data_IF_428818933072
#
_entry.id   IF_428818933072
#
_cell.length_a   1.000
_cell.length_b   1.000
_cell.length_c   1.000
_cell.angle_alpha   90.00
_cell.angle_beta   90.00
_cell.angle_gamma   90.00
#
_symmetry.space_group_name_H-M   'P 1'
#
loop_
_entity.id
_entity.type
_entity.pdbx_description
1 polymer ?
#
# COMPACT_ATOMS: atom_id res chain seq x y z
N UNK A 1 -9.54 21.02 5.69
CA UNK A 1 -9.35 19.35 5.74
C UNK A 1 -8.20 19.94 4.57
N UNK A 2 -7.32 18.93 4.51
CA UNK A 2 -5.90 18.92 4.10
C UNK A 2 -5.88 17.61 3.67
N UNK A 3 -5.02 17.19 2.39
CA UNK A 3 -5.01 15.82 2.15
C UNK A 3 -3.39 15.69 1.41
N UNK A 4 -3.17 14.29 1.36
CA UNK A 4 -1.83 14.34 1.04
C UNK A 4 -2.04 14.55 -0.60
N UNK A 5 -0.52 15.44 -0.51
CA UNK A 5 -0.30 15.37 -2.33
C UNK A 5 -0.45 14.32 -2.90
N UNK A 6 -0.99 14.76 -3.71
CA UNK A 6 -1.39 13.52 -5.13
C UNK A 6 -2.91 12.92 -4.98
N UNK A 7 -2.89 12.48 -3.68
CA UNK A 7 -3.79 12.19 -3.93
C UNK A 7 -5.76 12.77 -3.56
N UNK A 8 -6.46 12.03 -4.21
CA UNK A 8 -7.75 12.31 -3.87
C UNK A 8 -8.88 11.65 -3.06
N UNK A 9 -9.59 12.27 -2.31
CA UNK A 9 -10.32 11.06 -1.78
C UNK A 9 -10.58 9.70 -2.43
N UNK A 10 -11.22 9.31 -3.51
CA UNK A 10 -11.06 8.21 -3.75
C UNK A 10 -9.63 7.61 -4.04
N UNK A 11 -9.21 8.15 -4.36
CA UNK A 11 -7.64 7.09 -4.49
C UNK A 11 -7.27 6.56 -2.83
N UNK A 12 -7.61 7.22 -1.88
CA UNK A 12 -7.17 7.22 -0.59
C UNK A 12 -8.05 6.10 -0.29
N UNK A 13 -9.16 5.81 -0.63
CA UNK A 13 -9.71 4.85 -0.36
C UNK A 13 -9.21 3.46 -0.66
N UNK A 14 -8.83 3.55 -2.15
CA UNK A 14 -7.87 2.38 -2.75
C UNK A 14 -6.67 2.38 -1.52
N UNK A 15 -6.08 3.16 -1.53
CA UNK A 15 -4.61 2.84 -1.03
C UNK A 15 -5.08 2.25 0.26
N UNK A 16 -5.79 2.45 1.00
CA UNK A 16 -6.37 2.24 2.42
C UNK A 16 -6.59 0.57 2.50
N UNK A 17 -7.46 0.19 1.05
CA UNK A 17 -8.11 -1.25 1.10
C UNK A 17 -6.82 -2.31 0.47
N UNK A 18 -6.27 -1.77 0.06
CA UNK A 18 -4.81 -2.25 -0.37
C UNK A 18 -4.01 -2.60 0.54
N UNK A 19 -3.58 -1.65 1.19
CA UNK A 19 -3.03 -1.96 2.64
C UNK A 19 -3.57 -2.97 3.79
N UNK A 20 -4.68 -2.85 3.77
CA UNK A 20 -5.56 -3.43 4.63
C UNK A 20 -5.31 -4.96 3.95
N UNK A 21 -5.41 -5.13 2.47
CA UNK A 21 -5.64 -6.43 2.31
C UNK A 21 -4.05 -7.23 2.60
N UNK A 22 -3.08 -6.11 2.28
CA UNK A 22 -1.65 -6.48 2.90
C UNK A 22 -1.40 -7.38 4.18
N UNK A 23 -1.87 -6.07 5.38
CA UNK A 23 -2.29 -6.24 6.40
C UNK A 23 -2.67 -7.43 6.71
N UNK A 24 -3.74 -8.01 6.60
CA UNK A 24 -4.49 -9.40 6.43
C UNK A 24 -4.40 -10.82 5.89
N UNK A 25 -2.45 -10.21 4.97
CA UNK A 25 -1.76 -11.37 4.20
C UNK A 25 -2.89 -11.90 3.29
N UNK A 26 -3.95 -11.32 2.67
CA UNK A 26 -4.93 -11.19 1.27
C UNK A 26 -4.05 -10.89 0.49
N UNK A 27 -3.16 -11.34 -0.06
CA UNK A 27 -2.58 -10.85 -1.39
C UNK A 27 -3.07 -11.30 -2.26
N UNK A 28 -3.93 -12.16 -3.02
CA UNK A 28 -4.58 -12.44 -3.79
C UNK A 28 -5.60 -11.24 -3.87
N UNK A 29 -5.82 -11.08 -3.03
CA UNK A 29 -7.17 -9.80 -3.21
C UNK A 29 -6.73 -8.35 -3.21
N UNK A 30 -4.93 -8.23 -2.76
CA UNK A 30 -4.73 -7.19 -3.14
C UNK A 30 -4.62 -7.06 -4.66
N UNK A 31 -4.28 -8.07 -5.11
CA UNK A 31 -3.71 -8.36 -6.60
C UNK A 31 -5.01 -7.95 -7.54
N UNK A 32 -5.98 -8.77 -7.11
CA UNK A 32 -7.42 -8.12 -7.84
C UNK A 32 -7.88 -6.51 -7.66
N UNK A 33 -7.31 -6.10 -6.54
CA UNK A 33 -7.70 -4.62 -6.39
C UNK A 33 -6.81 -3.52 -6.84
N UNK A 34 -5.85 -3.84 -6.94
CA UNK A 34 -4.66 -3.73 -7.65
C UNK A 34 -4.95 -3.18 -9.29
N UNK A 35 -5.28 -4.43 -9.77
CA UNK A 35 -6.08 -4.62 -11.44
C UNK A 35 -7.12 -4.00 -11.66
N UNK A 36 -7.57 -3.73 -10.89
CA UNK A 36 -8.99 -2.68 -10.72
C UNK A 36 -8.87 -1.21 -10.31
N UNK A 37 -7.64 -0.71 -9.98
CA UNK A 37 -7.30 0.63 -9.58
C UNK A 37 -7.39 1.30 -11.75
N UNK A 38 -7.78 2.51 -11.71
CA UNK A 38 -7.42 3.36 -13.10
C UNK A 38 -6.02 3.37 -13.29
N UNK A 39 -5.08 3.13 -14.30
CA UNK A 39 -3.92 3.74 -14.57
C UNK A 39 -3.90 4.99 -14.60
N UNK A 40 -4.85 5.75 -14.17
CA UNK A 40 -5.06 7.39 -13.87
C UNK A 40 -4.75 7.53 -12.40
N UNK A 41 -5.53 6.95 -11.41
CA UNK A 41 -5.76 6.38 -10.38
C UNK A 41 -4.08 6.61 -10.13
N UNK A 42 -3.39 5.39 -10.49
CA UNK A 42 -1.94 5.39 -9.90
C UNK A 42 -1.16 6.47 -9.76
N UNK A 43 -1.12 6.54 -11.20
CA UNK A 43 0.10 7.93 -11.74
C UNK A 43 -0.06 8.83 -10.36
N UNK A 44 -1.72 9.03 -10.46
CA UNK A 44 -2.16 10.94 -9.13
C UNK A 44 -1.73 10.14 -8.04
N UNK A 45 -2.08 9.16 -7.97
CA UNK A 45 -1.55 8.52 -6.08
C UNK A 45 -0.22 7.39 -6.01
N UNK A 46 0.86 8.23 -6.01
CA UNK A 46 1.82 7.61 -6.07
C UNK A 46 2.06 6.30 -4.92
N UNK A 47 1.56 6.70 -3.40
CA UNK A 47 1.01 6.01 -2.65
C UNK A 47 0.73 4.39 -3.20
N UNK A 48 -0.14 4.29 -3.87
CA UNK A 48 -0.53 3.20 -4.25
C UNK A 48 0.61 2.32 -4.96
N UNK A 49 1.19 2.77 -6.06
CA UNK A 49 1.97 1.95 -6.06
C UNK A 49 3.10 1.45 -4.80
N UNK A 50 3.44 2.65 -4.45
CA UNK A 50 4.53 2.16 -2.58
C UNK A 50 4.08 0.46 -2.02
N UNK A 51 2.85 1.00 -2.38
CA UNK A 51 1.83 0.30 -1.44
C UNK A 51 1.61 -1.25 -2.06
N UNK A 52 1.43 -1.39 -3.33
CA UNK A 52 2.03 -2.58 -3.89
C UNK A 52 2.86 -3.09 -4.42
N UNK A 53 4.10 -2.23 -4.31
CA UNK A 53 5.83 -2.26 -4.41
C UNK A 53 5.85 -3.52 -2.72
N UNK A 54 5.52 -2.97 -1.79
CA UNK A 54 4.91 -3.71 -0.63
C UNK A 54 4.53 -5.63 -0.68
N UNK A 55 3.11 -5.27 -0.89
CA UNK A 55 2.50 -6.36 -1.90
C UNK A 55 3.29 -7.91 -2.49
N UNK A 56 4.29 -7.03 -3.74
CA UNK A 56 5.06 -7.84 -4.29
C UNK A 56 6.34 -8.18 -3.60
N UNK A 57 6.66 -7.72 -2.76
CA UNK A 57 7.86 -8.48 -1.93
C UNK A 57 7.16 -9.13 -1.11
N UNK A 58 6.28 -9.04 -0.67
CA UNK A 58 5.28 -10.05 0.40
C UNK A 58 4.92 -11.34 -0.50
N UNK A 59 4.87 -11.27 -1.32
CA UNK A 59 4.39 -12.25 -2.53
C UNK A 59 5.69 -13.32 -2.99
N UNK A 60 6.71 -11.97 -3.02
CA UNK A 60 7.67 -12.94 -3.61
C UNK A 60 8.63 -13.60 -2.45
N UNK A 61 8.53 -13.07 -0.77
CA UNK A 61 8.80 -13.78 0.29
C UNK A 61 10.19 -13.11 0.56
N UNK A 62 10.17 -12.00 0.00
CA UNK A 62 11.21 -10.69 0.16
C UNK A 62 11.47 -9.89 1.61
N UNK A 63 10.89 -10.85 2.39
CA UNK A 63 10.67 -9.80 3.89
C UNK A 63 12.05 -8.45 4.14
N UNK A 64 13.04 -8.77 3.59
CA UNK A 64 14.06 -7.31 3.38
C UNK A 64 13.82 -6.62 2.78
N UNK A 65 13.12 -7.07 1.74
CA UNK A 65 12.52 -5.57 1.18
C UNK A 65 11.23 -5.00 1.43
N UNK A 66 10.34 -5.74 1.73
CA UNK A 66 9.18 -5.31 2.79
C UNK A 66 9.69 -4.06 3.72
N UNK A 67 10.85 -4.45 4.61
CA UNK A 67 10.72 -3.69 5.27
C UNK A 67 11.35 -2.40 4.82
N UNK A 68 12.47 -2.29 3.92
CA UNK A 68 13.43 -1.74 3.18
C UNK A 68 12.27 -0.54 2.57
N UNK A 69 10.92 -0.93 1.96
CA UNK A 69 10.15 -0.41 1.42
C UNK A 69 9.73 0.68 1.93
N UNK A 70 8.82 0.13 3.56
CA UNK A 70 8.04 0.44 4.34
C UNK A 70 9.00 1.49 5.02
N UNK A 71 10.85 0.86 5.49
CA UNK A 71 11.03 2.70 5.85
C UNK A 71 11.40 3.89 5.10
N UNK A 72 11.84 3.09 4.01
CA UNK A 72 12.04 4.32 3.16
C UNK A 72 10.65 5.03 2.13
N UNK A 73 10.00 4.41 2.31
CA UNK A 73 8.50 5.48 1.62
C UNK A 73 7.90 6.41 2.96
N UNK A 74 7.55 7.72 2.82
CA UNK A 74 6.85 8.26 3.78
C UNK A 74 5.11 7.84 3.06
N UNK A 75 4.41 7.41 4.27
CA UNK A 75 3.31 7.06 3.91
C UNK A 75 2.09 8.13 5.05
N UNK A 76 1.01 7.68 4.04
CA UNK A 76 0.10 9.52 4.79
C UNK A 76 -0.96 8.75 5.93
N UNK A 77 -1.19 9.57 6.56
CA UNK A 77 -1.57 8.88 7.85
C UNK A 77 -2.49 7.82 7.93
N UNK A 78 -3.54 7.37 6.92
CA UNK A 78 -4.19 6.70 6.75
C UNK A 78 -3.52 5.25 6.58
N UNK A 79 -2.57 5.17 5.83
CA UNK A 79 -1.45 4.08 5.57
C UNK A 79 -0.53 3.99 6.98
N UNK A 80 -0.07 4.84 6.89
CA UNK A 80 1.42 4.67 7.70
C UNK A 80 1.36 3.85 8.95
N UNK A 81 -0.11 3.57 9.89
CA UNK A 81 -0.65 2.83 10.78
C UNK A 81 -0.37 1.63 10.45
N UNK A 82 -1.26 1.32 9.07
CA UNK A 82 -1.50 0.00 8.48
C UNK A 82 -0.34 -0.96 8.03
N UNK A 83 0.58 0.21 7.38
CA UNK A 83 1.88 -0.26 6.78
C UNK A 83 3.06 -0.76 8.47
N UNK A 84 2.86 0.33 9.47
CA UNK A 84 4.01 -0.13 10.51
C UNK A 84 2.73 -1.67 11.05
N UNK A 85 1.69 -1.65 10.97
CA UNK A 85 0.89 -3.24 11.43
C UNK A 85 1.66 -4.11 10.59
N UNK A 86 1.57 -4.26 9.22
CA UNK A 86 2.45 -5.26 8.34
C UNK A 86 3.38 -5.35 8.86
N UNK A 87 4.50 -4.44 9.03
CA UNK A 87 5.78 -4.34 9.27
C UNK A 87 6.33 -5.36 10.85
N UNK A 88 5.06 -5.37 11.40
CA UNK A 88 5.50 -5.91 12.71
C UNK A 88 5.03 -7.64 12.49
N UNK A 89 3.88 -7.52 11.41
CA UNK A 89 3.66 -8.46 11.43
C UNK A 89 4.56 -9.89 10.78
N UNK A 90 5.21 -9.22 9.96
CA UNK A 90 6.15 -9.63 9.17
C UNK A 90 7.41 -10.51 9.91
N UNK A 91 7.57 -9.71 10.91
CA UNK A 91 8.81 -10.40 11.92
C UNK A 91 9.14 -11.53 12.22
#
# INVERSE_FOLDING_TARGET
>A
MFQAPGCRPSNDVYAKLLAIYLHEDDLCSAKFLWKRIPDQAKNECAELAQIWNVGKAMWNGNLSEVFSLINENEWSENAAGIMKAVKGKVI
#
